data_IF_421637802321
#
_entry.id   IF_421637802321
#
_cell.length_a   1.000
_cell.length_b   1.000
_cell.length_c   1.000
_cell.angle_alpha   90.00
_cell.angle_beta   90.00
_cell.angle_gamma   90.00
#
_symmetry.space_group_name_H-M   'P 1'
#
loop_
_entity.id
_entity.type
_entity.pdbx_description
1 polymer ?
#
# COMPACT_ATOMS: atom_id res chain seq x y z
N UNK A 1 -5.56 -15.82 3.54
CA UNK A 1 -5.76 -14.78 4.61
C UNK A 1 -7.07 -14.07 4.60
N UNK A 2 -8.17 -13.74 5.68
CA UNK A 2 -8.82 -12.50 5.64
C UNK A 2 -9.32 -11.74 5.64
N UNK A 3 -8.81 -10.81 4.47
CA UNK A 3 -8.82 -9.51 4.18
C UNK A 3 -7.82 -9.01 3.72
N UNK A 4 -7.55 -8.66 2.05
CA UNK A 4 -6.33 -8.21 1.84
C UNK A 4 -5.94 -7.15 2.44
N UNK A 5 -4.84 -7.17 3.79
CA UNK A 5 -3.87 -5.99 4.24
C UNK A 5 -2.94 -5.16 3.16
N UNK A 6 -3.37 -4.15 2.31
CA UNK A 6 -1.50 -3.74 1.86
C UNK A 6 -0.97 -3.63 3.06
N UNK A 7 0.28 -4.48 2.54
CA UNK A 7 1.84 -4.07 3.69
C UNK A 7 2.52 -2.79 3.26
N UNK A 8 2.24 -2.47 1.86
CA UNK A 8 2.82 -1.65 1.52
C UNK A 8 1.70 -0.18 1.07
N UNK A 9 2.04 1.27 1.48
CA UNK A 9 1.11 2.14 1.35
C UNK A 9 2.10 3.71 0.87
N UNK A 10 0.85 4.40 0.45
CA UNK A 10 2.00 5.80 0.74
C UNK A 10 1.18 6.57 2.01
N UNK A 11 2.43 7.41 2.60
CA UNK A 11 2.04 7.99 3.58
C UNK A 11 2.35 9.86 4.02
N UNK A 12 1.34 10.34 4.22
CA UNK A 12 1.90 12.05 4.20
C UNK A 12 0.99 12.55 4.85
N UNK A 13 1.21 13.50 5.55
CA UNK A 13 0.61 14.69 6.29
C UNK A 13 -0.68 15.09 6.19
N UNK A 14 -1.75 14.81 7.27
CA UNK A 14 -3.40 14.59 7.10
C UNK A 14 -3.62 16.23 6.31
N UNK A 15 -2.78 17.27 7.57
CA UNK A 15 -2.84 18.68 6.75
C UNK A 15 -2.77 18.88 5.66
N UNK A 16 -1.48 18.86 4.93
CA UNK A 16 -0.93 18.52 4.42
C UNK A 16 -2.16 18.17 2.89
N UNK A 17 -2.53 17.17 3.29
CA UNK A 17 -3.46 16.38 2.27
C UNK A 17 -5.00 17.34 2.22
N UNK A 18 -5.27 18.09 3.12
CA UNK A 18 -6.35 18.70 2.93
C UNK A 18 -6.74 19.86 2.32
N UNK A 19 -5.24 20.31 2.75
CA UNK A 19 -4.44 22.01 2.39
C UNK A 19 -4.42 21.69 0.77
N UNK A 20 -4.06 20.44 0.26
CA UNK A 20 -3.53 20.07 -1.24
C UNK A 20 -4.46 19.20 -1.71
N UNK A 21 -6.09 19.13 -1.87
CA UNK A 21 -6.79 18.36 -2.07
C UNK A 21 -6.40 17.88 -3.79
N UNK A 22 -6.31 18.60 -4.42
CA UNK A 22 -5.86 18.37 -6.37
C UNK A 22 -4.78 17.66 -6.31
N UNK A 23 -3.91 17.72 -5.32
CA UNK A 23 -2.56 17.19 -5.94
C UNK A 23 -2.40 15.74 -5.03
N UNK A 24 -2.75 15.32 -3.93
CA UNK A 24 -3.10 14.47 -3.63
C UNK A 24 -3.84 13.20 -4.25
N UNK A 25 -5.30 13.99 -4.82
CA UNK A 25 -5.79 13.23 -5.60
C UNK A 25 -5.38 12.76 -6.87
N UNK A 26 -4.57 13.79 -7.81
CA UNK A 26 -3.93 13.53 -9.02
C UNK A 26 -2.63 12.64 -8.97
N UNK A 27 -1.99 12.41 -7.80
CA UNK A 27 -0.93 11.16 -7.35
C UNK A 27 -1.45 9.82 -7.19
N UNK A 28 -2.52 9.54 -6.38
CA UNK A 28 -3.11 8.84 -5.77
C UNK A 28 -3.82 8.08 -7.89
N UNK A 29 -4.56 8.88 -8.85
CA UNK A 29 -4.81 8.65 -9.63
C UNK A 29 -3.88 7.91 -10.53
N UNK A 30 -2.79 9.28 -10.69
CA UNK A 30 -1.51 8.53 -11.08
C UNK A 30 -0.82 7.20 -10.30
N UNK A 31 -0.64 6.61 -9.46
CA UNK A 31 -0.38 6.00 -9.18
C UNK A 31 -1.37 4.29 -9.39
N UNK A 32 -2.36 4.53 -9.23
CA UNK A 32 -3.57 3.80 -9.84
C UNK A 32 -2.86 3.29 -11.17
N UNK A 33 -3.65 4.04 -12.01
CA UNK A 33 -2.79 4.20 -13.59
C UNK A 33 -2.04 3.61 -14.10
N UNK A 34 -0.55 3.78 -13.10
CA UNK A 34 0.83 3.40 -13.14
C UNK A 34 0.92 1.63 -13.04
N UNK A 35 0.16 1.32 -11.78
CA UNK A 35 -0.29 -0.20 -11.79
C UNK A 35 -1.00 -0.67 -12.38
N UNK A 36 -2.40 -0.26 -13.42
CA UNK A 36 -2.81 -0.70 -14.30
C UNK A 36 -2.28 -1.00 -15.57
N UNK A 37 -1.18 0.11 -16.00
CA UNK A 37 -0.23 -0.11 -16.91
C UNK A 37 1.18 -1.15 -16.88
N UNK A 38 1.01 -1.18 -15.61
CA UNK A 38 2.22 -2.63 -15.31
C UNK A 38 1.73 -3.82 -15.63
N UNK A 39 0.44 -3.71 -15.21
CA UNK A 39 -0.48 -5.00 -15.34
C UNK A 39 -1.14 -5.43 -16.63
N UNK A 40 -0.57 -4.58 -17.57
CA UNK A 40 -1.22 -5.16 -18.54
C UNK A 40 -0.27 -4.71 -19.59
N UNK A 41 1.21 -4.00 -19.71
CA UNK A 41 2.40 -4.28 -20.30
C UNK A 41 3.15 -4.45 -20.40
N UNK A 42 4.13 -5.78 -20.83
CA UNK A 42 5.73 -6.54 -20.56
C UNK A 42 6.55 -5.28 -20.72
N UNK A 43 6.30 -3.98 -21.93
CA UNK A 43 7.19 -2.88 -22.32
C UNK A 43 7.30 -1.86 -21.59
N UNK A 44 6.30 -1.74 -20.89
CA UNK A 44 5.95 -0.88 -19.81
C UNK A 44 6.86 -1.00 -18.31
N UNK A 45 7.76 -2.49 -18.17
CA UNK A 45 8.56 -2.62 -17.44
C UNK A 45 9.82 -2.28 -17.74
N UNK A 46 10.06 -2.69 -19.32
CA UNK A 46 11.84 -1.98 -19.84
C UNK A 46 12.17 -0.63 -18.98
N UNK A 47 11.92 0.60 -18.33
CA UNK A 47 12.40 1.41 -17.78
C UNK A 47 12.58 1.21 -16.47
N UNK A 48 12.03 0.45 -15.72
CA UNK A 48 12.04 -0.24 -14.41
C UNK A 48 12.85 -1.24 -14.25
N UNK A 49 12.98 -2.00 -15.23
CA UNK A 49 14.21 -3.12 -14.84
C UNK A 49 15.42 -2.33 -14.35
N UNK A 50 16.32 -1.24 -14.51
CA UNK A 50 17.47 -0.91 -14.31
C UNK A 50 17.53 -0.39 -12.89
N UNK A 51 16.34 0.00 -12.30
CA UNK A 51 15.74 0.55 -10.84
C UNK A 51 15.54 -0.88 -10.34
N UNK A 52 15.58 -1.97 -10.79
CA UNK A 52 14.97 -3.22 -10.13
C UNK A 52 16.22 -3.91 -9.62
N UNK A 53 16.96 -4.47 -8.80
CA UNK A 53 18.16 -5.63 -8.24
C UNK A 53 17.80 -6.74 -8.63
N UNK A 54 17.55 -6.86 -10.00
CA UNK A 54 17.25 -8.52 -10.41
C UNK A 54 18.30 -9.27 -10.63
N UNK A 55 19.12 -10.13 -10.26
CA UNK A 55 20.51 -10.75 -10.77
C UNK A 55 19.69 -11.33 -11.50
N UNK A 56 19.22 -11.62 -12.28
CA UNK A 56 18.79 -12.51 -13.40
C UNK A 56 17.17 -12.17 -14.14
N UNK A 57 17.31 -12.43 -15.10
CA UNK A 57 15.59 -12.57 -15.88
C UNK A 57 14.69 -13.22 -14.99
N UNK A 58 14.72 -14.46 -14.94
CA UNK A 58 13.73 -15.29 -13.93
C UNK A 58 13.47 -14.43 -12.59
N UNK A 59 14.24 -14.47 -12.02
CA UNK A 59 14.23 -13.09 -10.58
C UNK A 59 13.14 -12.05 -11.33
N UNK A 60 13.64 -11.21 -12.26
CA UNK A 60 12.78 -10.17 -12.81
C UNK A 60 11.18 -10.08 -12.79
N UNK A 61 10.98 -11.37 -13.70
CA UNK A 61 10.03 -12.04 -13.96
C UNK A 61 8.55 -12.89 -12.82
N UNK A 62 9.70 -13.02 -11.71
CA UNK A 62 8.95 -12.97 -10.43
C UNK A 62 8.73 -11.94 -9.74
N UNK A 63 9.30 -10.92 -9.76
CA UNK A 63 9.26 -9.72 -8.89
C UNK A 63 8.27 -9.12 -10.09
N UNK A 64 7.93 -9.06 -11.40
CA UNK A 64 6.73 -8.51 -11.70
C UNK A 64 5.37 -9.66 -11.35
N UNK A 65 5.68 -10.30 -11.26
CA UNK A 65 4.34 -11.09 -11.02
C UNK A 65 3.81 -11.17 -9.66
N UNK A 66 4.60 -11.08 -8.48
CA UNK A 66 4.70 -10.52 -7.10
C UNK A 66 4.24 -9.07 -6.69
N UNK A 67 5.01 -8.64 -7.56
CA UNK A 67 4.01 -7.01 -7.57
C UNK A 67 2.22 -6.92 -8.20
N UNK A 68 2.42 -7.71 -9.48
CA UNK A 68 1.20 -7.36 -9.58
C UNK A 68 -0.14 -8.23 -9.14
N UNK A 69 0.50 -9.49 -8.37
CA UNK A 69 -0.31 -9.98 -7.23
C UNK A 69 -0.71 -9.24 -6.14
N UNK A 70 -0.06 -8.34 -5.64
CA UNK A 70 0.07 -7.53 -4.44
C UNK A 70 -0.77 -6.59 -4.70
N UNK A 71 -1.31 -5.77 -5.53
CA UNK A 71 -1.94 -4.70 -6.45
C UNK A 71 -3.05 -5.31 -5.61
N UNK A 72 -3.79 -4.29 -4.36
CA UNK A 72 -5.03 -4.73 -4.23
C UNK A 72 -5.68 -2.97 -3.49
N UNK A 73 -6.66 -2.50 -3.55
CA UNK A 73 -6.96 -1.11 -3.58
C UNK A 73 -8.31 -1.67 -2.40
N UNK A 74 -8.56 -2.09 -1.60
CA UNK A 74 -9.51 -2.15 -0.69
C UNK A 74 -9.97 -0.69 0.03
N UNK A 75 -11.63 -0.21 -0.16
CA UNK A 75 -11.66 0.76 0.85
C UNK A 75 -11.27 0.91 1.54
N UNK A 76 -11.33 2.34 2.39
CA UNK A 76 -10.45 2.63 3.70
C UNK A 76 -11.14 1.61 4.75
N UNK A 77 -12.31 1.83 4.92
CA UNK A 77 -12.99 1.29 6.05
C UNK A 77 -12.53 -0.68 6.28
N UNK A 78 -12.28 -0.91 5.26
CA UNK A 78 -11.51 -2.40 5.08
C UNK A 78 -10.20 -2.28 5.45
N UNK A 79 -9.68 -1.51 5.25
CA UNK A 79 -8.44 -1.20 5.42
C UNK A 79 -8.26 -0.89 6.91
N UNK A 80 -9.23 -0.18 7.55
CA UNK A 80 -9.05 -0.27 9.42
C UNK A 80 -9.61 -1.39 9.58
N UNK A 81 -10.17 -2.06 9.25
CA UNK A 81 -10.74 -3.46 10.46
C UNK A 81 -9.72 -4.52 10.11
N UNK A 82 -9.14 -4.06 9.28
CA UNK A 82 -7.98 -5.52 8.67
C UNK A 82 -6.51 -4.99 9.56
N UNK A 83 -6.27 -3.67 9.06
CA UNK A 83 -5.16 -2.96 10.29
C UNK A 83 -5.81 -2.96 11.60
N UNK A 84 -6.37 -2.94 12.47
CA UNK A 84 -7.21 -2.91 13.78
C UNK A 84 -6.93 -4.70 14.38
N UNK A 85 -7.25 -5.66 13.52
CA UNK A 85 -7.05 -6.98 13.57
C UNK A 85 -5.25 -7.07 13.74
N UNK A 86 -4.83 -7.15 12.46
CA UNK A 86 -3.38 -6.90 12.99
C UNK A 86 -2.54 -6.43 14.04
N UNK A 87 -2.93 -5.14 14.39
CA UNK A 87 -2.75 -4.53 15.38
C UNK A 87 -2.60 -5.23 16.86
N UNK A 88 -3.90 -5.71 17.02
CA UNK A 88 -4.37 -6.83 18.18
C UNK A 88 -3.59 -8.01 18.13
N UNK A 89 -3.21 -8.90 17.33
CA UNK A 89 -2.14 -9.81 17.27
C UNK A 89 -0.79 -9.04 17.02
N UNK A 90 -0.23 -8.06 16.87
CA UNK A 90 0.79 -7.65 17.75
C UNK A 90 0.85 -6.83 18.81
N UNK A 91 -0.18 -6.63 19.46
CA UNK A 91 -0.32 -6.40 21.03
C UNK A 91 -0.26 -7.38 22.25
N UNK A 92 -0.97 -8.36 21.35
CA UNK A 92 -1.31 -9.50 22.23
C UNK A 92 -0.09 -10.62 22.12
N UNK A 93 1.09 -10.39 21.19
CA UNK A 93 2.86 -11.26 20.92
C UNK A 93 3.72 -10.61 21.45
N UNK A 94 3.63 -9.27 21.16
CA UNK A 94 4.77 -7.81 21.31
C UNK A 94 4.31 -7.22 22.50
N UNK A 95 3.20 -7.16 23.33
CA UNK A 95 2.59 -6.26 24.36
C UNK A 95 3.12 -4.38 23.98
N UNK A 96 2.66 -4.00 24.62
CA UNK A 96 3.04 -2.04 24.31
C UNK A 96 4.22 -1.71 24.03
N UNK A 97 5.44 -2.64 23.90
CA UNK A 97 6.40 -2.38 23.10
C UNK A 97 6.16 -2.15 21.86
N UNK A 98 5.66 -3.24 20.98
CA UNK A 98 5.56 -3.38 19.89
C UNK A 98 4.43 -2.74 19.28
N UNK A 99 3.14 -2.10 20.12
CA UNK A 99 2.48 -0.99 19.92
C UNK A 99 2.86 0.66 19.78
N UNK A 100 4.13 0.59 20.63
CA UNK A 100 4.65 1.95 20.70
C UNK A 100 3.89 2.56 22.18
N UNK A 101 3.42 1.58 22.62
CA UNK A 101 2.35 1.80 24.40
C UNK A 101 1.14 2.30 23.50
N UNK A 102 0.70 1.93 22.59
CA UNK A 102 -1.20 2.74 22.28
C UNK A 102 -1.51 1.13 22.37
N UNK A 103 -2.73 1.05 23.28
CA UNK A 103 -3.97 0.35 23.23
C UNK A 103 -5.15 -0.52 21.92
N UNK A 104 -5.17 0.38 20.88
CA UNK A 104 -5.97 0.44 19.86
C UNK A 104 -5.12 1.11 18.72
N UNK A 105 -5.48 0.90 17.27
CA UNK A 105 -5.17 1.46 16.78
C UNK A 105 -6.18 3.16 16.58
N UNK A 106 -5.52 3.92 16.62
CA UNK A 106 -6.32 4.88 15.84
C UNK A 106 -7.15 5.20 14.70
N UNK A 107 -8.56 5.71 15.01
CA UNK A 107 -9.08 5.75 13.60
C UNK A 107 -9.19 6.69 12.77
N UNK A 108 -9.15 6.89 11.64
CA UNK A 108 -9.26 7.43 10.52
C UNK A 108 -7.66 7.47 9.92
N UNK A 109 -6.68 6.29 9.99
CA UNK A 109 -5.78 6.33 9.88
C UNK A 109 -5.49 6.14 7.68
N UNK A 110 -6.67 5.69 7.62
CA UNK A 110 -6.61 5.44 5.93
C UNK A 110 -7.30 6.09 5.13
N UNK A 111 -6.63 6.94 4.35
CA UNK A 111 -7.44 8.07 3.42
C UNK A 111 -8.26 7.59 2.84
N UNK A 112 -9.65 7.35 3.22
CA UNK A 112 -11.07 7.75 2.74
C UNK A 112 -11.47 8.62 1.21
N UNK A 113 -10.37 9.68 0.78
CA UNK A 113 -10.74 10.72 -0.22
C UNK A 113 -10.03 10.41 -1.42
N UNK A 114 -10.26 9.61 -1.94
CA UNK A 114 -9.87 8.72 -3.34
C UNK A 114 -10.48 9.04 -4.41
N UNK A 115 -11.35 10.25 -4.11
CA UNK A 115 -12.24 10.42 -5.96
C UNK A 115 -11.70 11.49 -7.07
#
# INVERSE_FOLDING_TARGET
>A
MPGVLPLVGFVFREDWAYQSPVVISGFLKAAVAAEALLSSSEVAWEPIRPLMDAADAALFVRLQRAFIEGIAHPPAAAQDQAAAKLFDVLLRTGGPRATGGLEKLPQGIFWANRE
#
